data_IF_379500388382
#
_entry.id   IF_379500388382
#
_cell.length_a   1.000
_cell.length_b   1.000
_cell.length_c   1.000
_cell.angle_alpha   90.00
_cell.angle_beta   90.00
_cell.angle_gamma   90.00
#
_symmetry.space_group_name_H-M   'P 1'
#
loop_
_entity.id
_entity.type
_entity.pdbx_description
1 polymer ?
#
# COMPACT_ATOMS: atom_id res chain seq x y z
N UNK A 1 5.46 50.21 37.64
CA UNK A 1 5.85 49.77 36.93
C UNK A 1 4.72 48.58 36.53
N UNK A 2 4.85 48.72 34.85
CA UNK A 2 3.40 47.82 34.79
C UNK A 2 4.08 46.51 33.99
N UNK A 3 3.46 45.24 34.49
CA UNK A 3 3.75 44.09 33.86
C UNK A 3 2.92 43.25 34.08
N UNK A 4 1.85 43.57 32.57
CA UNK A 4 1.15 42.54 32.29
C UNK A 4 0.73 42.19 30.83
N UNK A 5 0.74 41.11 30.68
CA UNK A 5 1.26 40.47 29.25
C UNK A 5 1.86 38.81 28.77
N UNK A 6 1.20 37.61 29.96
CA UNK A 6 1.64 36.87 29.20
C UNK A 6 0.33 36.05 28.60
N UNK A 7 -0.01 36.23 27.73
CA UNK A 7 -0.83 35.52 27.13
C UNK A 7 -0.24 34.03 26.80
N UNK A 8 -0.25 32.93 26.97
CA UNK A 8 0.05 31.75 26.40
C UNK A 8 -1.03 31.24 26.38
N UNK A 9 -2.17 31.13 24.77
CA UNK A 9 -2.92 30.75 24.25
C UNK A 9 -2.12 29.61 23.87
N UNK A 10 -2.53 28.20 24.43
CA UNK A 10 -2.40 26.86 24.53
C UNK A 10 -3.14 26.44 23.41
N UNK A 11 -3.00 26.80 22.24
CA UNK A 11 -3.75 26.21 20.63
C UNK A 11 -3.47 25.09 20.40
N UNK A 12 -3.78 24.05 20.82
CA UNK A 12 -3.83 22.67 20.82
C UNK A 12 -4.39 22.54 19.13
N UNK A 13 -3.64 22.11 18.29
CA UNK A 13 -3.96 21.81 17.15
C UNK A 13 -4.03 20.24 17.44
N UNK A 14 -4.91 19.42 17.06
CA UNK A 14 -5.17 18.76 17.04
C UNK A 14 -5.95 17.88 15.35
N UNK A 15 -4.55 18.15 14.70
CA UNK A 15 -4.26 17.70 13.76
C UNK A 15 -4.74 16.15 13.44
N UNK A 16 -6.33 15.78 13.42
CA UNK A 16 -6.85 14.78 12.56
C UNK A 16 -5.82 14.40 11.41
N UNK A 17 -5.01 13.95 11.76
CA UNK A 17 -4.53 12.95 10.08
C UNK A 17 -5.17 12.52 9.51
N UNK A 18 -5.38 13.06 8.68
CA UNK A 18 -6.68 12.83 7.92
C UNK A 18 -6.54 11.26 7.22
N UNK A 19 -7.38 10.54 7.92
CA UNK A 19 -7.94 9.11 7.53
C UNK A 19 -8.12 8.85 5.83
N UNK A 20 -7.01 8.70 5.17
CA UNK A 20 -6.51 8.53 3.52
C UNK A 20 -7.66 7.37 3.29
N UNK A 21 -9.23 7.79 3.52
CA UNK A 21 -10.09 7.32 2.63
C UNK A 21 -9.80 7.32 1.13
N UNK A 22 -8.63 6.58 0.52
CA UNK A 22 -8.71 6.12 -0.90
C UNK A 22 -10.08 5.53 -0.92
N UNK A 23 -11.17 6.50 -1.61
CA UNK A 23 -12.27 5.72 -2.12
C UNK A 23 -12.27 4.51 -2.98
N UNK A 24 -12.44 3.30 -3.01
CA UNK A 24 -11.97 2.38 -3.56
C UNK A 24 -12.55 2.90 -5.56
N UNK A 25 -11.70 2.91 -5.96
CA UNK A 25 -11.98 3.15 -7.71
C UNK A 25 -12.50 1.70 -7.67
N UNK A 26 -13.07 1.12 -8.52
CA UNK A 26 -13.66 0.03 -9.06
C UNK A 26 -12.29 -1.01 -9.30
N UNK A 27 -12.28 -2.00 -7.95
CA UNK A 27 -11.06 -2.63 -7.57
C UNK A 27 -10.78 -3.45 -8.88
N UNK A 28 -10.20 -3.86 -9.92
CA UNK A 28 -9.58 -4.41 -11.18
C UNK A 28 -9.37 -6.23 -10.16
N UNK A 29 -9.00 -5.80 -9.05
CA UNK A 29 -9.23 -7.65 -7.66
C UNK A 29 -10.37 -8.16 -8.02
N UNK A 30 -10.06 -9.75 -8.02
CA UNK A 30 -11.41 -10.50 -7.37
C UNK A 30 -11.62 -10.35 -6.41
N UNK A 31 -12.69 -10.28 -5.66
CA UNK A 31 -13.85 -10.60 -4.79
C UNK A 31 -12.65 -11.60 -3.57
N UNK A 32 -11.92 -10.66 -2.15
CA UNK A 32 -11.49 -11.02 -1.74
C UNK A 32 -9.89 -11.69 -2.07
N UNK A 33 -9.11 -11.41 -3.53
CA UNK A 33 -8.33 -11.25 -4.08
C UNK A 33 -7.07 -10.44 -3.37
N UNK A 34 -7.01 -9.16 -3.60
CA UNK A 34 -6.44 -8.49 -2.87
C UNK A 34 -5.67 -8.62 -1.51
N UNK A 35 -6.69 -8.61 -0.42
CA UNK A 35 -6.36 -8.72 0.71
C UNK A 35 -5.53 -10.51 0.67
N UNK A 36 -5.90 -11.98 0.00
CA UNK A 36 -5.01 -12.86 -0.10
C UNK A 36 -3.62 -12.35 -0.62
N UNK A 37 -3.42 -11.66 -1.64
CA UNK A 37 -2.35 -11.18 -2.13
C UNK A 37 -1.52 -10.54 -0.99
N UNK A 38 -2.31 -9.58 -0.26
CA UNK A 38 -1.14 -8.89 0.38
C UNK A 38 -1.04 -9.37 2.21
N UNK A 39 -1.74 -10.61 2.32
CA UNK A 39 -1.32 -11.66 3.31
C UNK A 39 -0.31 -12.49 2.94
N UNK A 40 -0.24 -12.80 1.64
CA UNK A 40 0.50 -13.74 1.27
C UNK A 40 1.96 -13.36 1.22
N UNK A 41 1.76 -11.57 0.35
CA UNK A 41 3.51 -11.46 0.03
C UNK A 41 3.98 -10.19 1.38
N UNK A 42 3.10 -10.06 2.39
CA UNK A 42 3.40 -9.87 3.97
C UNK A 42 3.92 -11.05 4.36
N UNK A 43 3.40 -11.81 4.58
CA UNK A 43 4.07 -12.99 4.92
C UNK A 43 5.73 -13.46 4.62
N UNK A 44 5.71 -13.30 3.35
CA UNK A 44 6.94 -13.73 2.76
C UNK A 44 7.81 -12.80 2.90
N UNK A 45 7.68 -11.21 2.59
CA UNK A 45 8.22 -10.22 2.83
C UNK A 45 8.83 -10.06 4.44
N UNK A 46 7.94 -10.27 4.98
CA UNK A 46 8.46 -10.25 6.86
C UNK A 46 9.84 -11.05 7.58
N UNK A 47 10.11 -12.30 6.32
CA UNK A 47 11.45 -12.93 6.08
C UNK A 47 12.61 -12.01 6.19
N UNK A 48 12.45 -10.68 5.73
CA UNK A 48 13.55 -9.91 5.71
C UNK A 48 13.21 -8.43 6.04
N UNK A 49 12.20 -8.11 6.23
CA UNK A 49 11.75 -6.99 6.77
C UNK A 49 11.00 -6.86 8.29
N UNK A 50 10.45 -5.87 9.15
CA UNK A 50 9.58 -5.77 9.28
C UNK A 50 8.65 -6.12 9.07
N UNK A 51 7.03 -6.50 10.15
CA UNK A 51 6.05 -6.69 9.33
C UNK A 51 4.91 -5.38 9.01
N UNK A 52 5.06 -4.32 9.70
CA UNK A 52 4.70 -2.79 8.78
C UNK A 52 5.35 -2.83 7.80
N UNK A 53 6.69 -2.68 7.59
CA UNK A 53 7.17 -2.54 6.44
C UNK A 53 7.09 -3.42 5.22
N UNK A 54 6.88 -4.40 5.84
CA UNK A 54 6.28 -5.51 4.70
C UNK A 54 5.27 -5.35 4.32
N UNK A 55 3.88 -4.98 5.29
CA UNK A 55 2.29 -4.63 4.68
C UNK A 55 2.10 -3.71 3.74
N UNK A 56 3.05 -2.59 4.44
CA UNK A 56 2.93 -1.47 3.77
C UNK A 56 3.49 -1.72 2.02
N UNK A 57 4.58 -1.96 1.78
CA UNK A 57 5.14 -2.65 0.73
C UNK A 57 4.37 -3.59 -0.33
N UNK A 58 3.53 -4.58 0.65
CA UNK A 58 2.27 -5.17 -0.17
C UNK A 58 1.15 -4.64 -0.33
N UNK A 59 0.83 -3.56 0.55
CA UNK A 59 -0.51 -2.89 0.27
C UNK A 59 -0.07 -1.72 -0.96
N UNK A 60 0.81 -0.99 -1.12
CA UNK A 60 1.50 -0.27 -2.37
C UNK A 60 1.09 -1.17 -3.48
N UNK A 61 2.11 -2.61 -3.83
CA UNK A 61 1.69 -3.42 -4.71
C UNK A 61 0.78 -3.83 -5.00
N UNK A 62 -0.23 -3.79 -4.25
CA UNK A 62 -1.59 -4.48 -4.73
C UNK A 62 -2.34 -2.99 -5.41
N UNK A 63 -2.08 -1.76 -4.62
CA UNK A 63 -3.05 -1.00 -5.53
C UNK A 63 -2.34 -0.37 -6.73
N UNK A 64 -0.81 -0.59 -7.12
CA UNK A 64 -0.35 -0.67 -8.19
C UNK A 64 -0.71 -1.74 -9.01
N UNK A 65 -1.04 -2.50 -9.07
CA UNK A 65 -1.54 -3.95 -9.58
C UNK A 65 -2.86 -3.50 -9.88
N UNK A 66 -3.38 -2.92 -9.12
CA UNK A 66 -4.76 -2.81 -9.55
C UNK A 66 -5.12 -1.22 -10.27
N UNK A 67 -3.92 -0.48 -9.91
CA UNK A 67 -4.17 0.87 -11.50
C UNK A 67 -3.42 0.36 -12.65
N UNK A 68 -2.80 -0.35 -12.79
CA UNK A 68 -1.88 -0.73 -13.90
C UNK A 68 -2.01 -2.11 -14.75
N UNK A 69 -3.02 -2.79 -14.42
CA UNK A 69 -3.64 -4.21 -14.62
C UNK A 69 -5.09 -4.37 -14.83
N UNK A 70 -5.69 -4.66 -15.63
CA UNK A 70 -7.48 -5.21 -15.74
C UNK A 70 -7.61 -6.19 -14.64
N UNK A 71 -8.61 -6.90 -15.08
CA UNK A 71 -8.77 -7.94 -13.71
C UNK A 71 -8.94 -9.41 -14.61
N UNK A 72 -9.01 -9.13 -16.15
CA UNK A 72 -8.39 -10.43 -16.66
C UNK A 72 -7.46 -11.14 -16.59
N UNK A 73 -6.38 -9.56 -16.45
CA UNK A 73 -4.91 -10.11 -16.26
C UNK A 73 -4.35 -9.96 -14.92
N UNK A 74 -5.20 -9.91 -13.78
CA UNK A 74 -4.38 -10.03 -12.36
C UNK A 74 -5.09 -11.95 -11.98
N UNK A 75 -6.85 -11.67 -12.98
CA UNK A 75 -7.13 -13.24 -13.06
C UNK A 75 -6.18 -13.70 -13.26
N UNK A 76 -5.83 -13.90 -14.38
CA UNK A 76 -4.64 -14.63 -14.88
C UNK A 76 -3.46 -15.36 -14.20
N UNK A 77 -2.68 -13.78 -13.49
CA UNK A 77 -1.51 -14.08 -12.83
C UNK A 77 -1.97 -14.55 -11.37
N UNK A 78 -3.31 -14.65 -11.02
CA UNK A 78 -3.47 -15.28 -9.61
C UNK A 78 -3.39 -16.77 -9.98
N UNK A 79 -4.23 -17.57 -11.57
CA UNK A 79 -4.77 -18.87 -11.39
C UNK A 79 -3.82 -19.83 -12.46
N UNK A 80 -2.86 -18.72 -12.91
CA UNK A 80 -1.98 -19.64 -13.62
C UNK A 80 -0.14 -19.07 -13.72
N UNK A 81 0.00 -20.10 -13.16
CA UNK A 81 1.13 -20.58 -12.63
C UNK A 81 2.36 -20.04 -14.28
N UNK A 82 1.80 -20.08 -15.02
CA UNK A 82 2.22 -20.22 -16.59
C UNK A 82 2.25 -19.36 -17.32
N UNK A 83 1.32 -18.42 -16.30
CA UNK A 83 1.30 -16.58 -17.08
C UNK A 83 2.59 -16.49 -17.55
N UNK A 84 2.22 -15.53 -19.19
CA UNK A 84 3.37 -15.02 -19.91
C UNK A 84 4.55 -14.22 -19.22
N UNK A 85 5.54 -14.72 -19.74
CA UNK A 85 6.61 -13.46 -18.90
C UNK A 85 5.84 -11.97 -18.82
N UNK A 86 5.66 -11.66 -20.41
CA UNK A 86 5.55 -10.46 -20.05
C UNK A 86 4.32 -9.41 -19.63
N UNK A 87 2.95 -10.55 -19.17
CA UNK A 87 1.91 -9.82 -18.08
C UNK A 87 2.94 -9.97 -16.65
N UNK A 88 3.65 -10.89 -16.42
CA UNK A 88 4.55 -11.57 -15.07
C UNK A 88 5.65 -9.95 -14.89
N UNK A 89 6.45 -9.57 -16.04
CA UNK A 89 7.15 -8.14 -16.03
C UNK A 89 6.02 -6.97 -16.00
N UNK A 90 5.12 -6.78 -16.31
CA UNK A 90 4.49 -5.72 -16.02
C UNK A 90 3.79 -5.64 -14.49
N UNK A 91 3.56 -7.09 -13.88
CA UNK A 91 2.94 -6.76 -12.56
C UNK A 91 4.34 -6.32 -12.10
N UNK A 92 5.41 -7.14 -12.22
CA UNK A 92 6.97 -6.73 -11.24
C UNK A 92 7.29 -5.19 -11.50
N UNK A 93 6.97 -4.64 -12.58
CA UNK A 93 7.19 -3.78 -12.99
C UNK A 93 6.47 -2.22 -12.45
N UNK A 94 4.89 -2.64 -12.31
CA UNK A 94 3.80 -1.88 -11.18
C UNK A 94 4.08 -1.52 -10.37
N UNK A 95 4.75 -2.81 -9.15
CA UNK A 95 5.15 -2.67 -8.13
C UNK A 95 6.62 -2.47 -7.98
N UNK A 96 7.50 -2.42 -8.95
CA UNK A 96 8.91 -1.93 -8.86
C UNK A 96 8.55 0.00 -7.88
N UNK A 97 7.68 0.66 -8.22
CA UNK A 97 7.68 1.93 -8.06
C UNK A 97 7.16 1.78 -6.24
N UNK A 98 6.97 0.86 -5.57
CA UNK A 98 6.48 0.93 -4.27
C UNK A 98 7.89 0.57 -3.33
N UNK A 99 8.28 1.90 -2.88
CA UNK A 99 9.96 1.69 -2.52
C UNK A 99 9.54 0.79 -0.53
N UNK A 100 10.57 0.04 -0.32
CA UNK A 100 10.66 -0.23 1.54
C UNK A 100 11.54 1.00 2.15
N UNK A 101 10.57 1.37 2.82
CA UNK A 101 11.58 2.59 3.43
C UNK A 101 12.31 1.43 4.52
N UNK A 102 14.01 1.06 4.41
CA UNK A 102 14.17 0.62 5.72
C UNK A 102 13.93 1.20 7.55
N UNK A 103 13.77 0.92 8.41
CA UNK A 103 13.88 1.90 9.20
C UNK A 103 15.19 1.80 9.40
N UNK A 104 16.51 2.62 10.16
CA UNK A 104 17.42 2.40 10.59
C UNK A 104 17.58 2.25 11.78
#
# INVERSE_FOLDING_TARGET
MMRFTSTLALAASLTLLSLGAQAAAPSNWPAGARDSFVSDCSAAASQNVDAKTAKAHCECGADKINAELSTAEIKELMTNQNASPELKNKAVAAISSCKVVKKK
#
